data_IF_398459645452
#
_entry.id   IF_398459645452
#
_cell.length_a   1.000
_cell.length_b   1.000
_cell.length_c   1.000
_cell.angle_alpha   90.00
_cell.angle_beta   90.00
_cell.angle_gamma   90.00
#
_symmetry.space_group_name_H-M   'P 1'
#
loop_
_entity.id
_entity.type
_entity.pdbx_description
1 polymer ?
#
# COMPACT_ATOMS: atom_id res chain seq x y z
N UNK A 1 -8.58 9.17 28.74
CA UNK A 1 -8.11 9.48 27.42
C UNK A 1 -6.46 9.15 27.26
N UNK A 2 -6.43 8.25 26.36
CA UNK A 2 -5.19 7.52 25.50
C UNK A 2 -4.55 8.45 24.64
N UNK A 3 -3.79 9.36 24.78
CA UNK A 3 -2.99 10.18 24.03
C UNK A 3 -2.69 9.74 22.85
N UNK A 4 -2.90 10.03 21.28
CA UNK A 4 -2.21 9.32 20.35
C UNK A 4 -0.78 9.55 20.49
N UNK A 5 0.27 9.02 20.27
CA UNK A 5 1.86 8.82 20.01
C UNK A 5 2.11 9.64 18.87
N UNK A 6 1.51 9.29 17.36
CA UNK A 6 1.61 9.78 15.96
C UNK A 6 0.00 10.31 15.91
N UNK A 7 0.10 11.38 15.25
CA UNK A 7 -1.49 12.13 14.26
C UNK A 7 -1.10 11.50 12.88
N UNK A 8 -2.02 11.76 12.21
CA UNK A 8 -2.38 11.86 10.72
C UNK A 8 -1.37 12.99 9.93
N UNK A 9 -0.56 12.59 9.21
CA UNK A 9 0.64 13.74 9.06
C UNK A 9 1.92 13.60 9.51
N UNK A 10 2.20 13.10 10.73
CA UNK A 10 3.06 12.61 11.14
C UNK A 10 3.99 11.82 10.42
N UNK A 11 5.82 12.09 10.83
CA UNK A 11 6.60 11.22 10.20
C UNK A 11 6.20 10.41 10.80
N UNK A 12 6.62 8.71 10.58
CA UNK A 12 6.08 8.02 11.43
C UNK A 12 7.72 6.73 11.47
N UNK A 13 7.82 6.31 12.32
CA UNK A 13 9.17 5.68 13.13
C UNK A 13 9.81 4.86 11.84
N UNK A 14 9.72 5.23 10.81
CA UNK A 14 10.30 4.13 9.59
C UNK A 14 10.81 5.24 8.17
N UNK A 15 9.96 6.94 8.85
CA UNK A 15 10.59 7.83 8.07
C UNK A 15 9.37 7.91 6.71
N UNK A 16 8.32 7.13 6.94
CA UNK A 16 7.00 7.25 6.18
C UNK A 16 6.05 8.59 6.48
N UNK A 17 4.99 8.45 6.20
CA UNK A 17 4.04 9.76 7.16
C UNK A 17 2.87 8.56 7.53
N UNK A 18 2.52 8.65 8.56
CA UNK A 18 0.94 8.30 9.18
C UNK A 18 0.08 8.83 8.91
N UNK A 19 -0.98 7.81 8.25
CA UNK A 19 -2.13 7.92 6.97
C UNK A 19 -3.34 7.86 7.97
N UNK A 20 -3.49 6.81 8.82
CA UNK A 20 -4.65 6.19 9.20
C UNK A 20 -4.14 5.63 10.97
N UNK A 21 -5.04 6.21 11.88
CA UNK A 21 -4.80 6.14 13.37
C UNK A 21 -5.86 5.51 14.00
N UNK A 22 -6.26 4.85 14.48
CA UNK A 22 -7.33 4.02 15.71
C UNK A 22 -6.87 4.01 17.00
N UNK A 23 -7.05 4.29 17.63
CA UNK A 23 -7.07 3.95 19.08
C UNK A 23 -7.72 3.00 19.55
N UNK A 24 -8.75 2.36 19.28
CA UNK A 24 -9.70 1.59 19.47
C UNK A 24 -9.07 0.29 19.38
N UNK A 25 -7.96 0.46 18.37
CA UNK A 25 -7.17 -1.83 18.05
C UNK A 25 -6.10 -1.66 18.91
N UNK A 26 -5.88 -2.91 19.13
CA UNK A 26 -4.97 -3.63 20.14
C UNK A 26 -3.79 -2.50 20.03
N UNK A 27 -2.99 -2.24 21.37
CA UNK A 27 -1.27 -1.71 21.56
C UNK A 27 -0.96 -2.76 20.27
N UNK A 28 0.12 -2.07 19.75
CA UNK A 28 0.90 -2.52 18.55
C UNK A 28 0.01 -2.29 17.07
N UNK A 29 -1.13 -1.89 16.84
CA UNK A 29 -1.94 -2.30 15.39
C UNK A 29 -2.57 -0.96 15.30
N UNK A 30 -2.13 0.35 16.14
CA UNK A 30 -3.23 1.59 16.12
C UNK A 30 -2.59 2.78 15.03
N UNK A 31 -1.69 2.40 14.89
CA UNK A 31 -0.96 3.19 13.23
C UNK A 31 -0.68 2.54 12.27
N UNK A 32 -0.91 3.56 11.04
CA UNK A 32 -0.27 3.07 9.55
C UNK A 32 0.06 3.96 8.97
N UNK A 33 1.72 3.76 8.40
CA UNK A 33 2.57 4.50 8.20
C UNK A 33 2.70 3.82 6.68
N UNK A 34 2.86 4.96 5.41
CA UNK A 34 3.07 5.18 4.51
C UNK A 34 4.33 5.24 3.99
N UNK A 35 4.74 4.32 3.61
CA UNK A 35 6.50 4.39 2.75
C UNK A 35 6.79 5.74 2.19
N UNK A 36 8.03 6.15 2.43
CA UNK A 36 8.29 7.40 2.23
C UNK A 36 8.28 7.88 0.44
N UNK A 37 8.35 8.94 0.29
CA UNK A 37 8.51 9.38 -1.26
C UNK A 37 10.16 8.59 -1.64
N UNK A 38 9.97 7.72 -3.05
CA UNK A 38 11.25 7.09 -3.21
C UNK A 38 11.48 6.17 -2.33
N UNK A 39 10.41 5.34 -1.86
CA UNK A 39 10.84 4.02 -0.89
C UNK A 39 11.24 2.88 -2.23
N UNK A 40 11.43 3.21 -3.62
CA UNK A 40 11.32 2.01 -4.37
C UNK A 40 12.94 1.67 -4.92
N UNK A 41 13.24 2.93 -4.50
CA UNK A 41 15.45 3.62 -4.69
C UNK A 41 15.83 3.88 -3.22
N UNK A 42 15.02 3.98 -2.32
CA UNK A 42 15.71 3.97 -1.16
C UNK A 42 16.02 5.00 -1.07
N UNK A 43 15.49 6.00 -1.52
CA UNK A 43 16.32 7.57 -1.34
C UNK A 43 15.45 8.37 -0.47
N UNK A 44 13.74 8.13 -0.17
CA UNK A 44 13.41 8.79 1.16
C UNK A 44 13.20 10.66 0.81
N UNK A 45 13.26 10.79 -0.73
CA UNK A 45 13.06 12.14 -1.01
C UNK A 45 14.24 12.59 -0.86
N UNK A 46 15.99 12.54 -0.54
CA UNK A 46 16.89 12.82 -0.97
C UNK A 46 17.45 12.50 -2.17
N UNK A 47 17.02 12.23 -3.40
CA UNK A 47 17.17 12.81 -4.50
C UNK A 47 16.17 13.58 -5.13
N UNK A 48 16.42 14.83 -5.52
CA UNK A 48 15.45 15.55 -5.66
C UNK A 48 15.20 15.84 -7.40
N UNK A 49 15.61 15.39 -7.81
CA UNK A 49 16.37 15.30 -9.12
C UNK A 49 14.92 14.10 -10.09
N UNK A 50 13.63 14.30 -10.19
CA UNK A 50 12.93 14.08 -10.97
C UNK A 50 13.10 12.46 -11.12
N UNK A 51 12.81 12.05 -9.71
CA UNK A 51 12.80 10.06 -10.12
C UNK A 51 11.98 9.45 -9.27
N UNK A 52 11.96 9.82 -7.76
CA UNK A 52 11.36 9.00 -6.78
C UNK A 52 9.73 8.86 -6.39
N UNK A 53 9.56 8.21 -6.96
CA UNK A 53 7.88 8.01 -7.83
C UNK A 53 7.38 6.25 -6.96
N UNK A 54 6.30 5.86 -6.88
CA UNK A 54 5.82 4.82 -6.19
C UNK A 54 6.91 4.01 -7.85
N UNK A 55 6.58 2.78 -7.54
CA UNK A 55 7.18 1.90 -8.66
C UNK A 55 5.65 1.04 -9.60
N UNK A 56 6.36 0.71 -10.75
CA UNK A 56 5.31 0.24 -11.20
C UNK A 56 5.28 -1.30 -10.77
N UNK A 57 3.96 -1.90 -10.56
CA UNK A 57 4.51 -3.54 -10.39
C UNK A 57 3.20 -3.89 -11.13
N UNK A 58 3.28 -5.82 -11.17
CA UNK A 58 2.45 -6.70 -11.34
C UNK A 58 1.39 -7.23 -10.09
N UNK A 59 0.18 -7.79 -10.16
CA UNK A 59 -0.13 -8.59 -9.28
C UNK A 59 0.12 -9.58 -9.80
N UNK A 60 0.30 -10.28 -10.43
CA UNK A 60 0.73 -11.39 -10.67
C UNK A 60 0.03 -12.77 -10.90
N UNK A 61 -0.21 -13.65 -11.00
CA UNK A 61 -1.29 -15.17 -11.76
C UNK A 61 -2.18 -14.98 -11.80
N UNK A 62 -2.26 -14.39 -13.25
CA UNK A 62 -3.66 -14.31 -14.19
C UNK A 62 -4.14 -15.32 -14.34
N UNK A 63 -5.77 -15.62 -14.18
CA UNK A 63 -6.14 -17.01 -14.09
C UNK A 63 -5.99 -17.84 -13.22
N UNK A 64 -5.90 -17.52 -11.82
CA UNK A 64 -5.29 -18.47 -10.83
C UNK A 64 -5.77 -17.55 -9.53
N UNK A 65 -7.03 -18.20 -8.38
CA UNK A 65 -7.30 -17.40 -7.34
C UNK A 65 -6.30 -17.58 -6.47
N UNK A 66 -6.57 -16.58 -5.86
CA UNK A 66 -4.82 -16.65 -4.12
C UNK A 66 -6.07 -16.39 -3.51
N UNK A 67 -6.26 -17.84 -2.53
CA UNK A 67 -7.26 -17.97 -1.41
C UNK A 67 -7.05 -17.27 -0.11
N UNK A 68 -7.68 -16.50 0.37
CA UNK A 68 -7.47 -15.35 1.24
C UNK A 68 -6.87 -13.93 1.08
N UNK A 69 -6.53 -13.86 -0.32
CA UNK A 69 -6.20 -12.26 -0.71
C UNK A 69 -7.43 -11.71 -1.08
N UNK A 70 -8.45 -11.89 -0.67
CA UNK A 70 -9.85 -11.40 -0.74
C UNK A 70 -10.58 -10.16 0.47
N UNK A 71 -9.45 -10.11 1.14
CA UNK A 71 -9.76 -8.85 2.41
C UNK A 71 -9.36 -7.42 1.97
N UNK A 72 -10.58 -6.91 2.15
CA UNK A 72 -10.71 -5.28 1.61
C UNK A 72 -10.55 -4.22 2.79
N UNK A 73 -10.95 -4.95 4.09
CA UNK A 73 -11.04 -4.00 5.23
C UNK A 73 -9.86 -3.47 5.96
N UNK A 74 -9.71 -2.15 6.63
CA UNK A 74 -8.64 -1.59 6.66
C UNK A 74 -8.25 -2.89 8.43
N UNK A 75 -6.50 -3.04 8.44
CA UNK A 75 -5.94 -4.39 8.85
C UNK A 75 -5.78 -5.60 7.98
N UNK A 76 -6.14 -5.96 6.93
CA UNK A 76 -6.43 -6.97 6.18
C UNK A 76 -5.33 -7.13 4.71
N UNK A 77 -4.47 -6.06 4.82
CA UNK A 77 -3.50 -5.62 3.83
C UNK A 77 -2.31 -6.66 4.00
N UNK A 78 -1.97 -7.07 5.50
CA UNK A 78 -0.89 -7.65 5.90
C UNK A 78 -1.04 -9.06 5.54
N UNK A 79 -2.39 -9.80 6.04
CA UNK A 79 -2.85 -11.31 5.44
C UNK A 79 -2.87 -11.73 4.00
N UNK A 80 -3.21 -10.36 3.11
CA UNK A 80 -3.16 -10.63 2.08
C UNK A 80 -1.97 -10.01 1.62
N UNK A 81 -1.30 -9.97 1.87
CA UNK A 81 0.33 -9.89 0.92
C UNK A 81 1.08 -11.06 1.64
N UNK A 82 0.84 -11.51 2.64
CA UNK A 82 1.06 -12.84 2.84
C UNK A 82 0.60 -14.06 2.25
N UNK A 83 -0.52 -14.05 2.11
CA UNK A 83 -1.64 -15.29 0.68
C UNK A 83 -1.10 -14.87 -0.55
N UNK A 84 -0.69 -13.93 -1.07
CA UNK A 84 -0.18 -13.56 -1.89
C UNK A 84 1.08 -14.09 -2.55
N UNK A 85 2.25 -13.46 -1.27
CA UNK A 85 3.13 -14.70 -1.57
C UNK A 85 3.10 -16.36 -1.32
N UNK A 86 2.65 -16.60 -0.42
CA UNK A 86 2.58 -17.66 -0.68
C UNK A 86 1.54 -18.69 -1.41
N UNK A 87 0.65 -17.94 -2.35
CA UNK A 87 -0.34 -18.61 -3.76
C UNK A 87 -0.01 -17.84 -4.69
N UNK A 88 1.22 -17.00 -5.03
CA UNK A 88 1.26 -16.43 -6.07
C UNK A 88 2.88 -15.90 -6.60
N UNK A 89 3.75 -17.35 -6.90
CA UNK A 89 5.09 -16.74 -7.16
C UNK A 89 5.22 -16.18 -8.14
N UNK A 90 4.72 -14.98 -9.29
CA UNK A 90 4.83 -14.55 -10.13
C UNK A 90 4.52 -12.69 -9.65
N UNK A 91 4.14 -12.82 -8.23
CA UNK A 91 3.73 -11.73 -8.06
C UNK A 91 4.51 -10.68 -7.57
N UNK A 92 5.46 -9.58 -8.50
CA UNK A 92 6.19 -8.46 -8.01
C UNK A 92 5.80 -7.39 -7.12
N UNK A 93 4.28 -6.90 -6.91
CA UNK A 93 3.73 -6.26 -6.07
C UNK A 93 4.01 -6.55 -4.71
N UNK A 94 3.37 -7.70 -3.99
CA UNK A 94 3.85 -8.08 -3.00
C UNK A 94 5.47 -8.86 -2.90
N UNK A 95 6.42 -9.16 -3.59
CA UNK A 95 7.92 -9.38 -3.04
C UNK A 95 8.47 -7.97 -3.22
N UNK A 96 8.01 -7.11 -3.78
CA UNK A 96 8.70 -5.98 -3.61
C UNK A 96 8.50 -5.20 -1.95
N UNK A 97 7.13 -5.12 -1.33
CA UNK A 97 6.52 -4.68 -0.31
C UNK A 97 7.84 -5.70 0.68
N UNK A 98 7.67 -6.99 0.42
CA UNK A 98 7.67 -8.37 1.77
C UNK A 98 9.49 -7.81 1.53
N UNK A 99 10.19 -7.69 0.53
CA UNK A 99 11.95 -7.66 0.41
C UNK A 99 12.20 -5.76 1.09
N UNK A 100 10.86 -4.92 1.29
CA UNK A 100 11.26 -4.08 1.38
C UNK A 100 12.07 -3.43 2.63
N UNK A 101 13.13 -3.01 3.15
CA UNK A 101 13.48 -2.76 4.23
C UNK A 101 13.60 -1.02 4.31
N UNK A 102 13.10 -0.10 4.95
CA UNK A 102 12.78 0.92 5.37
C UNK A 102 12.87 1.77 6.55
N UNK A 103 13.67 3.23 6.68
CA UNK A 103 13.80 3.19 8.26
C UNK A 103 14.47 2.50 9.32
N UNK A 104 14.66 1.12 9.16
CA UNK A 104 15.12 0.00 9.84
C UNK A 104 13.94 -1.03 10.29
N UNK A 105 12.82 -0.86 9.77
CA UNK A 105 11.72 -1.94 9.33
C UNK A 105 11.84 -2.56 8.45
N UNK A 106 11.02 -3.95 8.25
CA UNK A 106 10.60 -5.08 7.10
C UNK A 106 9.48 -5.39 6.93
N UNK A 107 8.66 -4.69 7.86
CA UNK A 107 7.12 -5.14 7.50
C UNK A 107 6.51 -4.30 6.54
N UNK A 108 6.32 -4.15 5.83
CA UNK A 108 5.75 -3.67 4.48
C UNK A 108 5.13 -4.80 3.95
N UNK A 109 3.78 -3.91 3.54
CA UNK A 109 2.94 -4.93 3.06
C UNK A 109 2.11 -4.11 1.93
N UNK A 110 1.47 -4.66 1.16
CA UNK A 110 0.20 -4.01 0.06
C UNK A 110 -0.36 -3.74 0.68
N UNK A 111 -1.41 -2.53 0.70
CA UNK A 111 -2.37 -2.21 1.35
C UNK A 111 -3.78 -2.82 0.82
N UNK A 112 -4.69 -2.87 1.77
CA UNK A 112 -5.65 -3.65 1.47
C UNK A 112 -6.55 -2.20 0.55
N UNK A 113 -7.62 -3.02 -0.29
CA UNK A 113 -8.47 -1.90 -0.95
C UNK A 113 -9.10 -0.82 0.03
N UNK A 114 -9.68 -0.48 1.28
CA UNK A 114 -9.85 0.22 1.70
C UNK A 114 -8.69 0.79 2.78
N UNK A 115 -7.29 0.62 2.93
CA UNK A 115 -6.28 0.89 3.39
C UNK A 115 -5.48 2.53 2.28
N UNK A 116 -5.66 1.13 0.69
CA UNK A 116 -5.61 2.09 0.37
C UNK A 116 -6.27 3.38 0.02
N UNK A 117 -7.56 3.39 -0.02
CA UNK A 117 -8.59 4.65 0.08
C UNK A 117 -8.21 5.42 1.16
N UNK A 118 -7.77 5.24 2.34
CA UNK A 118 -7.51 6.01 3.21
C UNK A 118 -5.83 6.71 2.79
N UNK A 119 -4.67 6.05 2.30
CA UNK A 119 -3.83 6.77 1.79
C UNK A 119 -4.42 7.70 0.82
N UNK A 120 -5.42 7.43 -0.37
CA UNK A 120 -5.38 8.49 -1.27
C UNK A 120 -5.99 9.45 -0.60
N UNK A 121 -6.54 9.67 0.35
CA UNK A 121 -7.39 10.13 0.87
C UNK A 121 -6.38 11.20 1.65
N UNK A 122 -5.26 10.71 2.11
CA UNK A 122 -3.97 11.50 2.61
C UNK A 122 -3.16 11.82 1.49
N UNK A 123 -3.30 11.91 0.64
CA UNK A 123 -2.45 11.42 -0.29
C UNK A 123 -1.20 12.98 -0.37
N UNK A 124 -2.08 14.42 0.15
CA UNK A 124 -1.64 15.38 -0.42
C UNK A 124 -0.72 15.70 0.88
N UNK A 125 -0.76 14.38 2.28
CA UNK A 125 0.17 15.18 2.98
C UNK A 125 1.27 13.40 2.70
N UNK A 126 1.16 12.29 2.15
CA UNK A 126 1.92 11.55 1.38
C UNK A 126 2.70 11.95 0.16
N UNK A 127 3.70 12.32 0.13
CA UNK A 127 4.62 13.34 -0.99
C UNK A 127 4.82 11.96 -1.60
N UNK A 128 4.83 12.29 -2.78
CA UNK A 128 5.53 11.44 -3.93
C UNK A 128 4.51 10.44 -4.72
N UNK A 129 3.32 10.69 -4.67
CA UNK A 129 2.50 9.76 -5.19
C UNK A 129 2.17 10.41 -6.74
N UNK A 130 2.74 9.64 -7.56
CA UNK A 130 1.91 9.65 -9.11
C UNK A 130 0.63 9.80 -9.22
N UNK A 131 0.32 11.17 -10.40
CA UNK A 131 -0.95 12.27 -10.53
C UNK A 131 -2.37 11.62 -11.05
N UNK A 132 -2.71 12.50 -12.02
CA UNK A 132 -4.35 12.26 -12.15
C UNK A 132 -4.11 10.99 -13.87
N UNK A 133 -3.41 10.55 -13.92
CA UNK A 133 -3.51 9.51 -15.25
C UNK A 133 -3.27 8.07 -13.93
N UNK A 134 -2.81 7.71 -12.95
CA UNK A 134 -2.42 6.52 -12.98
C UNK A 134 -2.92 5.43 -12.06
N UNK A 135 -3.12 4.35 -11.92
CA UNK A 135 -4.10 3.10 -11.70
C UNK A 135 -3.28 3.00 -9.78
N UNK A 136 -3.57 2.94 -8.88
CA UNK A 136 -2.75 2.27 -7.85
C UNK A 136 -3.56 0.73 -7.69
N UNK A 137 -2.47 0.17 -6.77
CA UNK A 137 -2.59 -1.58 -6.89
C UNK A 137 -3.30 -1.33 -5.03
N UNK A 138 -4.08 -2.76 -5.05
CA UNK A 138 -4.46 -3.10 -3.56
C UNK A 138 -4.09 -4.44 -3.66
N UNK A 139 -3.90 -4.80 -2.26
CA UNK A 139 -4.11 -6.23 -2.05
C UNK A 139 -5.14 -7.30 -2.14
N UNK A 140 -6.53 -6.33 -2.38
CA UNK A 140 -7.49 -7.27 -2.37
C UNK A 140 -7.69 -7.99 -3.77
N UNK A 141 -7.93 -8.77 -3.83
CA UNK A 141 -8.06 -9.89 -4.86
C UNK A 141 -9.96 -9.22 -5.27
N UNK A 142 -10.30 -9.98 -6.82
CA UNK A 142 -11.80 -9.61 -6.89
C UNK A 142 -11.64 -11.04 -7.35
N UNK A 143 -11.08 -12.02 -8.58
CA UNK A 143 -11.09 -12.81 -8.90
C UNK A 143 -9.54 -13.60 -9.48
N UNK A 144 -10.05 -14.76 -10.10
CA UNK A 144 -8.93 -15.33 -10.48
C UNK A 144 -8.41 -14.10 -11.92
N UNK A 145 -8.77 -13.46 -12.50
CA UNK A 145 -7.92 -12.58 -13.58
C UNK A 145 -7.70 -11.23 -12.66
N UNK A 146 -8.57 -10.91 -11.39
CA UNK A 146 -8.87 -9.52 -11.53
C UNK A 146 -8.55 -8.82 -10.10
N UNK A 147 -8.04 -7.98 -9.49
CA UNK A 147 -7.84 -7.25 -8.52
C UNK A 147 -8.34 -5.90 -8.33
N UNK A 148 -8.57 -5.48 -7.21
CA UNK A 148 -9.16 -3.97 -6.74
C UNK A 148 -8.19 -3.09 -7.04
N UNK A 149 -8.18 -1.91 -7.58
CA UNK A 149 -7.47 -0.69 -7.52
C UNK A 149 -8.16 0.42 -7.37
N UNK A 150 -7.48 1.44 -7.26
CA UNK A 150 -7.85 2.56 -7.07
C UNK A 150 -7.33 3.44 -8.38
N UNK A 151 -8.49 4.43 -9.25
CA UNK A 151 -8.28 5.56 -9.82
C UNK A 151 -8.27 6.52 -9.67
N UNK A 152 -7.36 7.16 -9.62
CA UNK A 152 -6.77 8.36 -9.17
C UNK A 152 -7.29 9.79 -9.34
N UNK A 153 -8.31 9.75 -10.58
CA UNK A 153 -8.71 10.99 -11.16
C UNK A 153 -10.40 10.97 -10.33
N UNK A 154 -11.06 10.43 -9.41
CA UNK A 154 -12.03 10.20 -8.40
C UNK A 154 -11.84 10.66 -7.10
N UNK A 155 -12.86 11.36 -6.45
CA UNK A 155 -12.43 12.12 -4.84
C UNK A 155 -13.64 11.45 -4.70
N UNK A 156 -13.06 10.29 -4.21
CA UNK A 156 -13.44 9.17 -3.19
C UNK A 156 -14.44 7.99 -3.76
N UNK A 157 -14.17 6.54 -3.83
CA UNK A 157 -15.26 5.55 -4.00
C UNK A 157 -14.86 4.92 -5.37
N UNK A 158 -14.02 5.13 -6.37
CA UNK A 158 -13.94 5.15 -7.22
C UNK A 158 -12.55 4.10 -7.72
N UNK A 159 -13.64 3.27 -7.02
CA UNK A 159 -12.45 1.47 -7.39
C UNK A 159 -12.86 0.54 -8.44
N UNK A 160 -11.68 0.26 -9.04
CA UNK A 160 -11.65 0.25 -10.49
C UNK A 160 -11.18 -1.59 -10.39
N UNK A 161 -11.40 -2.29 -11.33
CA UNK A 161 -11.04 -3.73 -11.36
C UNK A 161 -9.66 -3.47 -12.21
N UNK A 162 -8.41 -3.89 -11.89
CA UNK A 162 -7.52 -4.37 -12.74
C UNK A 162 -6.95 -5.65 -13.07
N UNK A 163 -7.00 -5.93 -14.42
CA UNK A 163 -6.33 -7.38 -14.95
C UNK A 163 -4.57 -7.74 -14.16
N UNK A 164 -4.86 -8.92 -13.77
CA UNK A 164 -3.62 -8.99 -12.56
C UNK A 164 -2.56 -8.54 -13.27
N UNK A 165 -2.44 -8.95 -14.73
CA UNK A 165 -1.32 -8.77 -15.23
C UNK A 165 -0.92 -7.47 -15.93
N UNK A 166 -1.84 -6.60 -15.71
CA UNK A 166 -1.16 -5.38 -16.10
C UNK A 166 -0.52 -4.89 -14.70
N UNK A 167 0.49 -3.56 -14.78
CA UNK A 167 0.64 -2.78 -14.24
C UNK A 167 0.40 -1.60 -13.42
N UNK A 168 0.74 -1.02 -12.24
CA UNK A 168 0.12 -0.10 -11.93
C UNK A 168 1.19 0.19 -10.37
N UNK A 169 0.55 1.53 -9.98
CA UNK A 169 1.49 1.85 -9.10
C UNK A 169 1.18 1.14 -7.39
N UNK A 170 1.76 1.26 -7.01
CA UNK A 170 1.28 1.02 -5.44
C UNK A 170 2.35 1.62 -4.32
N UNK A 171 2.11 1.83 -3.22
CA UNK A 171 2.52 2.57 -1.57
C UNK A 171 2.57 1.61 -0.87
N UNK A 172 3.43 0.93 -0.38
CA UNK A 172 3.95 0.04 0.23
C UNK A 172 3.65 0.85 1.89
N UNK A 173 2.50 -0.12 2.80
CA UNK A 173 2.04 0.66 4.27
C UNK A 173 2.72 -0.37 5.23
N UNK A 174 2.53 -0.12 6.53
CA UNK A 174 2.64 -1.36 7.46
C UNK A 174 1.85 -0.75 8.76
N UNK A 175 1.93 -1.21 9.81
CA UNK A 175 0.79 -1.24 11.27
C UNK A 175 1.80 -1.52 12.35
N UNK A 176 1.70 -0.72 13.23
CA UNK A 176 2.44 -0.47 14.29
C UNK A 176 1.72 -0.20 15.83
#
# INVERSE_FOLDING_TARGET
MILALYGVGDTGPAGGTIFWVDMTRPEGSQYFEAACAGWSDRTCGFDLNEGSRDRLATWGCAGTPITGADGTAIGTGEQNTIDILNGCEDSALAKFADRLVLGGQSDWFVPSKDELSQVWVRREAISGMPGSDENYLSSSELSANLHIGMNVNCYSGCYIHIQKENNGYFRPIRSF
#
